data_IF_894380680067
#
_entry.id   IF_894380680067
#
_cell.length_a   1.000
_cell.length_b   1.000
_cell.length_c   1.000
_cell.angle_alpha   90.00
_cell.angle_beta   90.00
_cell.angle_gamma   90.00
#
_symmetry.space_group_name_H-M   'P 1'
#
loop_
_entity.id
_entity.type
_entity.pdbx_description
1 polymer ?
#
# COMPACT_ATOMS: atom_id res chain seq x y z
N UNK A 1 -5.26 28.09 -8.51
CA UNK A 1 -4.56 27.86 -9.31
C UNK A 1 -3.56 27.67 -8.90
N UNK A 2 -3.35 26.17 -8.40
CA UNK A 2 -1.85 26.05 -7.73
C UNK A 2 -0.60 26.30 -8.27
N UNK A 3 0.32 26.51 -8.36
CA UNK A 3 1.71 26.64 -8.96
C UNK A 3 2.73 26.27 -8.37
N UNK A 4 2.66 26.18 -7.38
CA UNK A 4 3.88 25.64 -6.04
C UNK A 4 3.66 24.52 -5.53
N UNK A 5 4.44 23.57 -5.46
CA UNK A 5 4.65 22.01 -4.73
C UNK A 5 5.60 22.01 -4.26
N UNK A 6 5.37 21.61 -2.84
CA UNK A 6 6.70 20.69 -2.06
C UNK A 6 6.23 19.78 -1.81
N UNK A 7 7.37 18.74 -2.27
CA UNK A 7 7.38 17.35 -1.35
C UNK A 7 7.97 17.38 0.05
N UNK A 8 7.32 16.79 0.80
CA UNK A 8 8.46 16.76 1.96
C UNK A 8 8.51 15.09 2.64
N UNK A 9 9.68 14.98 2.32
CA UNK A 9 10.34 13.43 3.33
C UNK A 9 9.21 12.60 2.09
N UNK A 10 9.56 11.42 2.58
CA UNK A 10 8.88 10.17 1.95
C UNK A 10 10.40 9.38 1.02
N UNK A 11 10.24 8.10 0.43
CA UNK A 11 11.01 7.48 -0.48
C UNK A 11 10.42 8.02 -1.93
N UNK A 12 11.18 6.98 -2.77
CA UNK A 12 11.27 6.83 -3.72
C UNK A 12 9.98 7.53 -4.56
N UNK A 13 8.97 6.77 -3.95
CA UNK A 13 7.62 6.91 -4.76
C UNK A 13 7.00 9.03 -4.79
N UNK A 14 7.54 9.25 -3.44
CA UNK A 14 7.41 10.66 -3.53
C UNK A 14 8.63 11.57 -4.86
N UNK A 15 9.83 11.20 -5.44
CA UNK A 15 10.65 11.58 -5.57
C UNK A 15 10.07 11.25 -7.61
N UNK A 16 9.61 10.11 -7.66
CA UNK A 16 8.96 9.88 -8.68
C UNK A 16 7.49 10.69 -8.81
N UNK A 17 7.03 11.11 -8.32
CA UNK A 17 6.03 11.76 -7.72
C UNK A 17 6.39 13.55 -8.19
N UNK A 18 7.29 13.73 -7.34
CA UNK A 18 7.84 15.20 -7.88
C UNK A 18 7.97 15.33 -9.27
N UNK A 19 9.30 14.58 -9.80
CA UNK A 19 9.74 14.65 -11.14
C UNK A 19 8.78 14.83 -11.92
N UNK A 20 7.36 13.76 -12.33
CA UNK A 20 6.29 13.70 -12.89
C UNK A 20 5.36 14.94 -12.62
N UNK A 21 5.66 15.27 -11.24
CA UNK A 21 4.66 17.08 -11.31
C UNK A 21 5.56 18.14 -11.87
N UNK A 22 7.05 18.07 -11.74
CA UNK A 22 7.67 19.05 -12.51
C UNK A 22 7.89 18.88 -14.41
N UNK A 23 7.71 17.84 -14.64
CA UNK A 23 7.40 18.07 -15.73
C UNK A 23 5.93 17.80 -16.49
N UNK A 24 5.01 18.03 -15.78
CA UNK A 24 3.90 18.59 -16.20
C UNK A 24 3.51 20.62 -16.11
N UNK A 25 4.88 20.90 -15.20
CA UNK A 25 4.59 22.34 -15.68
C UNK A 25 4.60 23.08 -14.26
N UNK A 26 4.06 22.34 -12.82
CA UNK A 26 4.22 22.59 -11.39
C UNK A 26 5.66 23.15 -11.38
N UNK A 27 6.03 24.43 -10.67
CA UNK A 27 7.47 24.77 -9.66
C UNK A 27 7.09 23.82 -8.37
N UNK A 28 8.25 22.34 -8.52
CA UNK A 28 8.44 21.56 -7.27
C UNK A 28 9.38 22.17 -6.75
N UNK A 29 9.42 21.80 -5.40
CA UNK A 29 10.63 21.38 -4.88
C UNK A 29 10.46 20.57 -3.53
N UNK A 30 11.86 19.74 -3.21
CA UNK A 30 11.80 19.04 -2.41
C UNK A 30 12.55 18.95 -1.54
N UNK A 31 12.36 18.65 0.09
CA UNK A 31 13.14 18.48 1.04
C UNK A 31 12.93 17.06 1.98
N UNK A 32 14.12 16.89 2.62
CA UNK A 32 14.36 15.57 3.57
C UNK A 32 14.57 14.39 2.47
N UNK A 33 15.01 14.63 1.44
CA UNK A 33 15.94 13.67 0.76
C UNK A 33 17.62 13.86 0.69
N UNK A 34 18.36 12.63 0.59
CA UNK A 34 19.87 12.47 0.59
C UNK A 34 19.86 13.23 -0.41
N UNK A 35 21.26 13.55 -0.63
CA UNK A 35 22.03 13.76 -1.91
C UNK A 35 22.08 13.08 -2.87
N UNK A 36 22.43 11.57 -2.97
CA UNK A 36 22.47 10.39 -3.54
C UNK A 36 20.94 9.68 -3.98
N UNK A 37 20.07 10.60 -3.42
CA UNK A 37 18.78 10.17 -4.25
C UNK A 37 18.26 11.45 -5.04
N UNK A 38 18.82 12.27 -5.26
CA UNK A 38 17.85 13.63 -6.01
C UNK A 38 18.85 13.88 -7.31
N UNK A 39 17.60 14.37 -8.24
CA UNK A 39 18.22 13.98 -9.55
C UNK A 39 17.77 15.32 -10.16
N UNK A 40 18.16 15.94 -10.86
CA UNK A 40 18.52 17.45 -11.96
C UNK A 40 17.05 18.01 -12.12
N UNK A 41 15.80 17.63 -11.48
CA UNK A 41 14.30 17.75 -12.36
C UNK A 41 13.78 18.49 -11.44
N UNK A 42 14.35 18.79 -10.61
CA UNK A 42 13.44 19.59 -9.45
C UNK A 42 14.58 20.48 -8.19
N UNK A 43 13.84 21.50 -7.62
CA UNK A 43 14.65 22.09 -6.79
C UNK A 43 14.71 21.56 -5.01
N UNK A 44 15.86 21.21 -5.16
CA UNK A 44 16.76 20.28 -3.80
C UNK A 44 16.61 21.68 -3.11
N UNK A 45 15.52 21.64 -1.83
CA UNK A 45 15.66 22.94 -0.83
C UNK A 45 16.54 21.94 0.19
N UNK A 46 17.38 23.25 0.49
CA UNK A 46 18.52 23.09 2.28
C UNK A 46 17.93 23.03 3.22
N UNK A 47 16.79 24.53 3.15
CA UNK A 47 16.63 25.09 4.39
C UNK A 47 14.80 24.70 3.96
N UNK A 48 14.12 24.00 5.33
CA UNK A 48 12.28 23.82 5.59
C UNK A 48 12.17 25.01 5.35
N UNK A 49 12.27 26.19 5.86
CA UNK A 49 11.52 27.20 5.81
C UNK A 49 11.09 27.53 4.47
N UNK A 50 12.06 27.50 3.77
CA UNK A 50 11.80 27.56 1.92
C UNK A 50 10.68 26.80 1.44
N UNK A 51 11.21 24.94 1.91
CA UNK A 51 10.45 24.38 1.81
C UNK A 51 8.89 24.24 1.63
N UNK A 52 8.86 24.63 2.82
CA UNK A 52 7.06 24.80 3.10
C UNK A 52 6.43 26.30 2.24
N UNK A 53 7.06 26.94 1.65
CA UNK A 53 6.61 28.25 1.62
C UNK A 53 5.91 27.71 -0.41
N UNK A 54 5.25 26.81 -0.26
CA UNK A 54 4.57 26.20 -1.58
C UNK A 54 2.91 26.16 -0.81
N UNK A 55 2.08 26.66 -2.49
CA UNK A 55 0.55 26.40 -2.64
C UNK A 55 0.12 25.33 -1.75
N UNK A 56 0.70 23.84 -2.50
CA UNK A 56 0.93 22.52 -1.68
C UNK A 56 1.79 21.89 -1.01
N UNK A 57 1.68 21.67 0.11
CA UNK A 57 2.66 20.73 0.49
C UNK A 57 1.90 18.87 0.59
N UNK A 58 3.13 18.26 0.35
CA UNK A 58 2.81 16.80 0.07
C UNK A 58 3.68 16.49 1.07
N UNK A 59 3.02 16.00 1.72
CA UNK A 59 3.60 14.60 2.74
C UNK A 59 3.33 13.10 2.45
N UNK A 60 4.29 12.40 3.23
CA UNK A 60 4.46 11.13 2.36
C UNK A 60 3.40 10.11 2.91
N UNK A 61 3.72 9.23 2.23
CA UNK A 61 2.69 7.99 2.68
C UNK A 61 3.72 6.28 3.67
N UNK A 62 3.09 6.01 5.04
CA UNK A 62 1.86 6.69 5.76
C UNK A 62 3.41 8.33 6.35
N UNK A 63 2.43 9.38 6.74
CA UNK A 63 2.92 10.52 7.02
C UNK A 63 3.66 10.23 8.18
N UNK A 64 3.60 9.21 9.31
CA UNK A 64 4.58 9.08 10.34
C UNK A 64 4.53 7.67 10.28
N UNK A 65 5.34 7.38 11.15
CA UNK A 65 5.18 5.61 11.49
C UNK A 65 4.76 5.69 13.39
N UNK A 66 5.13 6.52 13.75
CA UNK A 66 5.32 6.81 15.18
C UNK A 66 4.53 7.92 16.37
N UNK A 67 3.53 8.70 14.91
CA UNK A 67 2.93 10.07 14.98
C UNK A 67 3.31 11.54 15.62
N UNK A 68 5.02 11.14 15.70
CA UNK A 68 5.99 12.30 16.24
C UNK A 68 6.57 12.67 14.95
N UNK A 69 7.04 11.91 14.01
CA UNK A 69 8.26 12.71 13.31
C UNK A 69 7.63 12.39 11.83
N UNK A 70 7.82 13.20 10.91
CA UNK A 70 7.71 13.01 9.50
C UNK A 70 8.27 11.47 8.99
N UNK A 71 8.08 10.64 8.16
CA UNK A 71 8.64 9.27 7.57
C UNK A 71 9.42 9.86 6.04
N UNK A 72 10.17 10.28 6.47
CA UNK A 72 11.73 10.67 5.80
C UNK A 72 12.82 9.85 5.87
N UNK A 73 12.75 8.48 5.42
CA UNK A 73 13.80 7.67 5.96
C UNK A 73 15.23 8.06 4.88
N UNK A 74 15.20 8.79 3.50
CA UNK A 74 16.17 9.24 3.42
C UNK A 74 16.81 10.70 3.84
N UNK A 75 16.37 11.17 4.46
CA UNK A 75 16.80 12.50 5.66
C UNK A 75 17.87 12.12 6.57
N UNK A 76 18.99 12.01 6.56
CA UNK A 76 19.55 12.35 8.33
C UNK A 76 19.10 12.29 9.33
N UNK A 77 18.41 13.77 9.37
CA UNK A 77 18.35 14.68 10.52
C UNK A 77 16.14 14.55 10.76
N UNK A 78 16.09 14.14 12.15
CA UNK A 78 14.82 14.18 12.24
C UNK A 78 13.60 15.34 11.75
N UNK A 79 12.76 15.11 11.40
CA UNK A 79 11.80 16.26 10.67
C UNK A 79 10.01 16.02 11.53
N UNK A 80 10.18 16.82 13.10
CA UNK A 80 9.04 16.81 13.73
C UNK A 80 8.12 17.47 13.32
N UNK A 81 6.92 16.45 13.57
CA UNK A 81 5.24 16.76 12.43
C UNK A 81 4.91 18.32 13.83
N UNK A 82 5.13 18.46 14.64
CA UNK A 82 4.87 19.72 15.38
C UNK A 82 5.40 21.16 15.08
N UNK A 83 6.26 21.04 14.82
CA UNK A 83 7.44 21.49 14.06
C UNK A 83 7.10 21.96 13.06
N UNK A 84 7.13 21.40 11.99
CA UNK A 84 6.53 21.20 10.39
C UNK A 84 4.95 21.82 10.23
N UNK A 85 4.11 21.74 11.30
CA UNK A 85 3.26 21.95 11.49
C UNK A 85 2.86 23.56 12.05
N UNK A 86 3.70 24.02 12.23
CA UNK A 86 3.90 25.08 13.41
C UNK A 86 4.51 26.26 11.90
N UNK A 87 5.08 25.50 11.06
CA UNK A 87 5.90 26.95 9.83
C UNK A 87 4.94 26.56 8.29
N UNK A 88 4.52 25.64 8.30
CA UNK A 88 3.03 25.81 7.34
C UNK A 88 2.86 26.78 7.08
N UNK A 89 2.63 27.54 5.75
CA UNK A 89 1.68 28.79 5.46
C UNK A 89 -0.20 27.72 5.71
N UNK A 90 -1.09 28.99 6.37
CA UNK A 90 -2.28 28.37 6.86
C UNK A 90 -3.34 28.36 5.37
N UNK A 91 -2.32 29.12 4.27
CA UNK A 91 -3.70 28.88 3.11
C UNK A 91 -3.08 27.69 2.38
N UNK A 92 -2.31 26.85 2.65
CA UNK A 92 -1.45 26.09 1.89
C UNK A 92 -2.04 24.62 2.25
N UNK A 93 -2.63 24.14 0.84
CA UNK A 93 -3.16 22.70 0.92
C UNK A 93 -2.25 21.80 1.10
N UNK A 94 -2.66 20.80 2.27
CA UNK A 94 -1.53 19.54 2.67
C UNK A 94 -2.34 18.69 2.63
N UNK A 95 -1.28 17.36 1.34
CA UNK A 95 -1.34 17.09 1.27
C UNK A 95 -0.93 15.36 1.66
N UNK A 96 -1.40 14.37 2.68
CA UNK A 96 -0.70 12.88 3.17
C UNK A 96 -1.24 11.53 3.10
N UNK A 97 -0.48 10.96 2.60
CA UNK A 97 -1.20 9.27 2.79
C UNK A 97 -0.90 8.28 4.19
N UNK A 98 -2.36 8.00 4.55
CA UNK A 98 -2.72 7.38 5.67
C UNK A 98 -2.38 8.24 7.49
N UNK A 99 -3.14 9.24 7.57
CA UNK A 99 -2.66 10.20 7.89
C UNK A 99 -3.52 9.74 9.03
N UNK A 100 -3.14 9.67 10.63
CA UNK A 100 -3.67 9.05 11.86
C UNK A 100 -4.61 10.30 11.97
N UNK A 101 -5.10 10.05 13.46
CA UNK A 101 -5.89 11.11 14.03
C UNK A 101 -5.01 12.44 14.91
N UNK A 102 -4.10 11.81 15.44
CA UNK A 102 -3.01 12.55 15.91
C UNK A 102 -2.49 13.65 15.17
N UNK A 103 -1.95 13.22 13.72
CA UNK A 103 -1.81 13.91 13.07
C UNK A 103 -2.38 15.19 11.69
N UNK A 104 -3.86 14.58 11.93
CA UNK A 104 -5.11 15.71 11.95
C UNK A 104 -5.05 16.55 12.92
N UNK A 105 -5.14 16.48 13.73
CA UNK A 105 -5.14 17.45 15.24
C UNK A 105 -4.24 18.22 15.41
N UNK A 106 -2.52 17.75 15.08
CA UNK A 106 -1.48 18.81 14.31
C UNK A 106 -1.74 19.52 13.68
N UNK A 107 -2.36 19.25 12.90
CA UNK A 107 -2.60 20.32 11.21
C UNK A 107 -4.21 20.77 11.41
N UNK A 108 -4.76 21.13 12.68
CA UNK A 108 -6.06 21.97 12.92
C UNK A 108 -5.89 23.46 12.10
N UNK A 109 -7.31 23.70 11.61
CA UNK A 109 -7.18 24.64 10.60
C UNK A 109 -6.30 24.74 9.68
N UNK A 110 -5.90 23.69 9.16
CA UNK A 110 -5.35 23.55 7.65
C UNK A 110 -6.71 22.88 6.66
N UNK A 111 -6.35 23.35 5.58
CA UNK A 111 -7.04 22.72 4.82
C UNK A 111 -5.84 21.49 4.30
N UNK A 112 -6.55 19.65 5.01
CA UNK A 112 -5.58 18.96 5.11
C UNK A 112 -6.24 17.51 4.19
N UNK A 113 -5.75 16.94 3.08
CA UNK A 113 -6.60 15.39 2.31
C UNK A 113 -5.62 14.54 2.81
N UNK A 114 -6.12 13.05 2.97
CA UNK A 114 -5.52 12.35 3.01
C UNK A 114 -5.80 11.62 1.35
N UNK A 115 -4.47 11.62 0.80
CA UNK A 115 -4.89 10.85 -0.70
C UNK A 115 -5.34 9.36 -0.79
N UNK A 116 -4.65 8.68 0.44
CA UNK A 116 -4.40 7.13 0.67
C UNK A 116 -6.03 6.74 1.08
N UNK A 117 -6.74 7.64 1.01
CA UNK A 117 -8.56 7.36 1.13
C UNK A 117 -9.07 7.43 0.17
N UNK A 118 -8.63 7.66 -0.95
CA UNK A 118 -9.24 7.88 -2.49
C UNK A 118 -8.97 5.98 -3.28
N UNK A 119 -10.59 6.26 -3.24
CA UNK A 119 -10.92 4.95 -3.83
C UNK A 119 -9.77 4.71 -5.45
N UNK A 120 -9.84 5.33 -6.38
CA UNK A 120 -8.93 4.81 -7.34
C UNK A 120 -7.88 5.04 -7.46
N UNK A 121 -6.70 5.50 -6.09
CA UNK A 121 -5.38 5.26 -5.37
C UNK A 121 -5.35 3.43 -4.96
N UNK A 122 -6.67 3.30 -4.35
CA UNK A 122 -6.50 2.18 -3.58
C UNK A 122 -7.05 1.09 -4.48
N UNK A 123 -7.97 1.22 -6.08
CA UNK A 123 -7.88 0.15 -6.94
C UNK A 123 -6.38 -0.08 -7.61
N UNK A 124 -5.75 1.26 -8.10
CA UNK A 124 -5.05 1.12 -8.35
C UNK A 124 -3.48 0.39 -7.72
N UNK A 125 -3.62 0.81 -6.60
CA UNK A 125 -2.44 0.26 -6.00
C UNK A 125 -2.30 -1.62 -5.22
N UNK A 126 -3.55 -2.06 -5.94
CA UNK A 126 -3.81 -3.33 -5.56
C UNK A 126 -3.04 -4.15 -7.07
N UNK A 127 -2.63 -3.53 -7.78
CA UNK A 127 -1.25 -3.69 -8.91
C UNK A 127 -0.36 -4.27 -8.04
N UNK A 128 0.65 -3.37 -7.63
CA UNK A 128 1.98 -3.32 -7.27
C UNK A 128 1.42 -4.39 -6.15
N UNK A 129 0.85 -4.38 -5.25
CA UNK A 129 0.31 -5.42 -4.20
C UNK A 129 0.45 -6.93 -4.57
N UNK A 130 -0.10 -6.98 -5.45
CA UNK A 130 -0.58 -8.08 -6.12
C UNK A 130 0.47 -9.02 -6.68
N UNK A 131 1.63 -8.38 -7.86
CA UNK A 131 2.29 -8.27 -8.09
C UNK A 131 3.35 -8.81 -6.96
N UNK A 132 3.74 -8.08 -5.92
CA UNK A 132 4.93 -8.19 -5.01
C UNK A 132 4.77 -9.22 -4.15
N UNK A 133 3.01 -9.93 -3.85
CA UNK A 133 2.67 -11.35 -3.21
C UNK A 133 2.78 -12.07 -4.51
N UNK A 134 2.72 -12.19 -5.26
CA UNK A 134 3.19 -13.43 -6.43
C UNK A 134 4.51 -13.09 -6.34
N UNK A 135 5.62 -11.88 -6.41
CA UNK A 135 6.87 -12.36 -6.01
C UNK A 135 7.18 -13.15 -4.62
N UNK A 136 7.00 -12.59 -3.70
CA UNK A 136 7.20 -13.27 -2.78
C UNK A 136 6.58 -14.86 -2.82
N UNK A 137 5.17 -15.39 -3.54
CA UNK A 137 5.17 -16.35 -3.55
C UNK A 137 5.82 -17.42 -4.57
N UNK A 138 6.42 -16.83 -5.65
CA UNK A 138 7.65 -17.80 -6.28
C UNK A 138 8.41 -17.84 -5.51
N UNK A 139 9.23 -17.16 -4.62
CA UNK A 139 10.40 -17.02 -4.03
C UNK A 139 10.33 -17.49 -2.64
N UNK A 140 9.41 -18.12 -2.32
CA UNK A 140 9.02 -19.07 -1.57
C UNK A 140 8.48 -20.47 -0.96
N UNK A 141 7.91 -20.64 -2.39
CA UNK A 141 7.70 -21.57 -2.60
C UNK A 141 8.42 -22.66 -3.30
N UNK A 142 8.38 -24.04 -3.15
CA UNK A 142 9.15 -24.69 -4.14
C UNK A 142 8.60 -25.29 -5.69
N UNK A 143 7.26 -25.10 -5.94
CA UNK A 143 6.39 -25.17 -6.91
C UNK A 143 6.59 -23.64 -7.88
N UNK A 144 6.17 -24.02 -8.79
CA UNK A 144 5.47 -23.24 -9.85
C UNK A 144 4.22 -22.59 -9.45
N UNK A 145 3.97 -21.06 -10.05
CA UNK A 145 2.17 -21.01 -9.51
C UNK A 145 1.44 -21.06 -10.86
N UNK A 146 2.21 -22.04 -12.27
CA UNK A 146 1.54 -22.94 -13.08
C UNK A 146 1.20 -24.08 -12.26
N UNK A 147 -0.13 -24.70 -12.37
CA UNK A 147 -0.78 -25.42 -11.92
C UNK A 147 -0.98 -25.76 -10.72
N UNK A 148 -0.14 -24.41 -9.93
CA UNK A 148 -0.42 -24.67 -8.27
C UNK A 148 -1.61 -24.19 -7.78
N UNK A 149 -2.29 -24.69 -7.10
CA UNK A 149 -3.60 -24.22 -5.96
C UNK A 149 -3.37 -23.08 -5.39
N UNK A 150 -3.81 -22.24 -5.61
CA UNK A 150 -3.52 -20.61 -5.26
C UNK A 150 -5.33 -20.61 -4.25
N UNK A 151 -5.27 -20.23 -2.98
CA UNK A 151 -6.35 -19.66 -2.57
C UNK A 151 -6.21 -18.43 -1.94
N UNK A 152 -7.18 -17.75 -2.55
CA UNK A 152 -7.15 -16.23 -2.03
C UNK A 152 -8.58 -15.77 -1.20
N UNK A 153 -8.12 -15.30 -0.05
CA UNK A 153 -9.08 -15.07 0.82
C UNK A 153 -9.28 -13.74 0.98
N UNK A 154 -10.31 -13.79 1.04
CA UNK A 154 -11.42 -11.87 0.44
C UNK A 154 -11.25 -11.49 -1.25
N UNK A 155 -12.51 -11.00 -1.74
CA UNK A 155 -12.29 -10.53 -3.07
C UNK A 155 -12.69 -9.31 -3.13
N UNK A 156 -11.90 -8.42 -2.08
CA UNK A 156 -11.85 -7.07 -2.32
C UNK A 156 -10.82 -6.76 -3.70
N UNK A 157 -10.09 -5.39 -3.52
CA UNK A 157 -9.55 -4.72 -4.29
C UNK A 157 -8.18 -5.79 -4.58
N UNK A 158 -7.46 -5.68 -3.64
CA UNK A 158 -6.38 -6.70 -4.24
C UNK A 158 -6.54 -8.21 -4.38
N UNK A 159 -7.65 -8.87 -3.90
CA UNK A 159 -8.54 -10.23 -4.29
C UNK A 159 -8.63 -10.49 -5.33
N UNK A 160 -8.98 -9.44 -6.02
CA UNK A 160 -10.00 -9.23 -7.28
C UNK A 160 -8.47 -9.42 -8.49
N UNK A 161 -7.58 -8.44 -8.16
CA UNK A 161 -6.46 -8.34 -9.34
C UNK A 161 -5.38 -9.54 -9.10
N UNK A 162 -5.61 -10.17 -7.78
CA UNK A 162 -4.38 -11.21 -7.47
C UNK A 162 -4.94 -12.30 -8.23
N UNK A 163 -6.46 -12.59 -7.78
CA UNK A 163 -7.13 -13.62 -8.42
C UNK A 163 -6.78 -13.36 -10.01
N UNK A 164 -6.48 -12.59 -10.63
CA UNK A 164 -6.77 -11.98 -12.15
C UNK A 164 -5.15 -12.97 -12.37
N UNK A 165 -4.04 -11.96 -11.67
CA UNK A 165 -2.93 -11.93 -12.23
C UNK A 165 -2.60 -14.03 -12.17
N UNK A 166 -3.31 -14.83 -11.42
CA UNK A 166 -2.63 -16.36 -10.70
C UNK A 166 -3.12 -16.72 -11.81
N UNK A 167 -4.52 -16.06 -12.32
CA UNK A 167 -5.13 -17.20 -13.18
C UNK A 167 -4.42 -16.97 -14.65
N UNK A 168 -4.05 -15.99 -14.75
CA UNK A 168 -2.82 -15.56 -16.02
C UNK A 168 -1.73 -16.29 -16.00
N UNK A 169 -1.13 -16.53 -14.81
CA UNK A 169 -0.07 -17.34 -14.43
C UNK A 169 -0.54 -19.12 -14.79
N UNK A 170 -1.69 -19.01 -15.34
CA UNK A 170 -1.86 -20.88 -15.10
C UNK A 170 -2.26 -21.44 -13.80
N UNK A 171 -2.27 -20.43 -12.44
CA UNK A 171 -3.11 -21.24 -11.34
C UNK A 171 -4.24 -21.78 -11.26
N UNK A 172 -4.51 -22.93 -10.34
CA UNK A 172 -6.02 -22.74 -10.22
C UNK A 172 -6.55 -22.63 -8.72
N UNK A 173 -7.19 -21.10 -9.37
CA UNK A 173 -7.56 -20.56 -8.63
C UNK A 173 -8.59 -20.38 -7.08
N UNK A 174 -8.68 -20.37 -6.09
CA UNK A 174 -9.56 -20.53 -5.24
C UNK A 174 -10.05 -19.12 -4.60
N UNK A 175 -11.28 -18.38 -4.73
CA UNK A 175 -11.06 -17.64 -4.19
C UNK A 175 -12.39 -17.41 -2.78
N UNK A 176 -12.25 -17.22 -1.60
CA UNK A 176 -13.26 -17.39 -0.62
C UNK A 176 -13.81 -16.06 -0.03
N UNK A 177 -14.85 -15.94 0.08
CA UNK A 177 -15.64 -13.90 0.04
C UNK A 177 -16.87 -14.74 1.32
N UNK A 178 -17.23 -14.05 2.13
CA UNK A 178 -17.96 -13.81 2.93
C UNK A 178 -19.75 -13.46 1.94
N UNK A 179 -19.54 -12.74 0.69
CA UNK A 179 -20.96 -12.18 0.75
C UNK A 179 -20.92 -13.15 -0.62
N UNK A 180 -22.52 -13.48 -0.70
CA UNK A 180 -22.43 -14.24 -2.05
C UNK A 180 -22.41 -13.44 -3.74
N UNK A 181 -23.07 -12.25 -3.85
CA UNK A 181 -22.00 -10.96 -4.65
C UNK A 181 -20.65 -11.42 -5.15
N UNK A 182 -19.80 -11.44 -4.51
CA UNK A 182 -18.58 -11.52 -4.79
C UNK A 182 -18.41 -12.60 -4.85
N UNK A 183 -18.40 -13.97 -4.61
CA UNK A 183 -19.13 -15.54 -4.97
C UNK A 183 -19.51 -15.69 -6.05
N UNK A 184 -20.56 -15.06 -6.42
CA UNK A 184 -20.83 -15.20 -7.94
C UNK A 184 -20.08 -14.44 -8.83
N UNK A 185 -19.58 -13.36 -8.28
CA UNK A 185 -18.40 -12.97 -9.29
C UNK A 185 -17.04 -13.64 -9.67
N UNK A 186 -16.77 -14.13 -8.68
CA UNK A 186 -15.51 -15.40 -8.66
C UNK A 186 -15.69 -16.34 -9.70
N UNK A 187 -17.05 -17.11 -9.52
CA UNK A 187 -17.36 -18.18 -10.17
C UNK A 187 -17.62 -17.21 -11.93
N UNK A 188 -18.10 -16.18 -12.11
CA UNK A 188 -18.65 -15.80 -13.62
C UNK A 188 -16.82 -15.80 -14.39
N UNK A 189 -15.90 -15.72 -13.04
CA UNK A 189 -14.31 -15.14 -13.93
C UNK A 189 -13.64 -16.29 -13.77
N UNK A 190 -14.52 -17.45 -13.36
CA UNK A 190 -13.88 -19.44 -13.50
C UNK A 190 -13.17 -19.73 -12.48
N UNK A 191 -13.06 -18.67 -11.07
CA UNK A 191 -12.02 -19.25 -10.43
C UNK A 191 -13.26 -20.28 -9.28
N UNK A 192 -12.93 -21.10 -8.70
CA UNK A 192 -13.29 -22.01 -7.57
C UNK A 192 -14.23 -21.05 -6.47
N UNK A 193 -15.20 -20.64 -6.39
CA UNK A 193 -16.02 -19.96 -5.42
C UNK A 193 -16.50 -20.43 -3.82
N UNK A 194 -15.87 -20.00 -2.83
CA UNK A 194 -15.66 -20.44 -1.63
C UNK A 194 -16.51 -19.79 -0.41
N UNK A 195 -17.35 -20.41 0.10
CA UNK A 195 -17.77 -19.16 1.50
C UNK A 195 -16.88 -19.32 2.24
N UNK A 196 -16.72 -18.34 3.15
CA UNK A 196 -15.76 -18.32 4.34
C UNK A 196 -15.27 -19.19 5.26
N UNK A 197 -16.87 -20.15 5.90
CA UNK A 197 -16.99 -20.85 6.32
C UNK A 197 -16.91 -22.26 5.47
N UNK A 198 -16.13 -22.49 4.46
CA UNK A 198 -16.01 -23.77 3.64
C UNK A 198 -14.61 -24.28 3.53
N UNK A 199 -13.76 -23.07 4.16
CA UNK A 199 -12.53 -22.88 4.03
C UNK A 199 -11.45 -24.21 4.40
N UNK A 200 -11.85 -24.21 5.68
CA UNK A 200 -11.56 -25.69 6.01
C UNK A 200 -11.74 -26.98 5.67
N UNK A 201 -12.76 -26.71 4.21
CA UNK A 201 -12.93 -28.06 3.51
C UNK A 201 -12.25 -28.30 2.10
N UNK A 202 -11.09 -27.46 2.10
CA UNK A 202 -10.54 -27.00 0.71
C UNK A 202 -9.03 -26.88 1.26
N UNK A 203 -8.58 -26.00 2.20
CA UNK A 203 -7.40 -25.32 2.48
C UNK A 203 -5.91 -26.28 2.66
N UNK A 204 -6.26 -27.44 3.08
CA UNK A 204 -5.48 -28.54 3.04
C UNK A 204 -4.72 -29.15 1.89
N UNK A 205 -5.28 -28.89 0.65
CA UNK A 205 -4.81 -29.18 -0.62
C UNK A 205 -4.57 -27.76 -1.28
N UNK A 206 -4.30 -26.95 -0.59
CA UNK A 206 -3.18 -25.46 -1.09
C UNK A 206 -1.85 -25.23 -1.08
N UNK A 207 -1.04 -25.12 -1.88
CA UNK A 207 -0.13 -24.93 -2.55
C UNK A 207 0.17 -23.36 -1.31
N UNK A 208 -0.30 -22.32 -2.53
CA UNK A 208 -0.18 -20.96 -1.70
C UNK A 208 -1.64 -20.39 -1.07
N UNK A 209 -1.21 -19.36 0.06
CA UNK A 209 -2.30 -19.02 0.59
C UNK A 209 -2.30 -17.45 0.51
N UNK A 210 -3.02 -16.83 0.06
CA UNK A 210 -2.78 -15.34 0.12
C UNK A 210 -4.08 -15.23 0.93
N UNK A 211 -4.03 -14.47 2.03
CA UNK A 211 -4.76 -13.70 2.72
C UNK A 211 -5.00 -11.97 2.58
N UNK A 212 -5.99 -11.10 1.99
CA UNK A 212 -6.60 -10.05 1.84
C UNK A 212 -7.49 -9.26 3.12
N UNK A 213 -8.14 -10.05 4.08
CA UNK A 213 -8.79 -9.88 4.93
C UNK A 213 -8.10 -9.26 5.89
N UNK A 214 -8.51 -8.29 7.01
CA UNK A 214 -7.65 -7.62 7.88
C UNK A 214 -8.79 -7.89 9.09
N UNK A 215 -9.20 -9.35 9.57
CA UNK A 215 -9.52 -9.81 10.54
C UNK A 215 -9.29 -11.05 10.40
N UNK A 216 -9.31 -11.46 11.60
CA UNK A 216 -8.76 -12.81 11.75
C UNK A 216 -9.05 -14.35 10.92
N UNK A 217 -9.24 -14.61 10.04
CA UNK A 217 -9.98 -15.37 8.92
C UNK A 217 -9.10 -17.15 9.29
N UNK A 218 -7.53 -16.85 9.50
CA UNK A 218 -6.76 -18.35 9.60
C UNK A 218 -6.77 -18.28 10.67
N UNK A 219 -7.41 -18.70 11.75
CA UNK A 219 -7.45 -18.88 13.33
C UNK A 219 -7.22 -20.75 13.01
N UNK A 220 -6.97 -20.99 14.72
CA UNK A 220 -5.96 -22.16 14.70
C UNK A 220 -6.41 -23.05 14.44
N UNK A 221 -7.61 -23.21 14.15
CA UNK A 221 -8.78 -24.64 13.34
C UNK A 221 -8.33 -24.53 12.29
N UNK A 222 -8.64 -23.70 11.63
CA UNK A 222 -8.24 -23.49 10.10
C UNK A 222 -6.51 -23.68 9.74
N UNK A 223 -5.96 -23.29 10.49
CA UNK A 223 -4.23 -23.44 10.81
C UNK A 223 -3.70 -25.34 10.84
N UNK A 224 -4.38 -25.74 12.09
CA UNK A 224 -3.97 -27.19 12.26
C UNK A 224 -4.61 -27.84 10.76
N UNK A 225 -5.21 -27.50 9.81
CA UNK A 225 -5.49 -28.34 8.33
C UNK A 225 -4.76 -27.66 7.47
N UNK A 226 -3.75 -26.45 7.54
CA UNK A 226 -3.12 -26.42 6.29
C UNK A 226 -1.82 -27.27 6.04
N UNK A 227 -1.56 -27.85 4.95
CA UNK A 227 -0.06 -28.53 4.71
C UNK A 227 0.88 -27.73 5.12
N UNK A 228 1.84 -28.47 5.94
CA UNK A 228 3.60 -27.94 6.04
C UNK A 228 3.92 -27.33 4.90
N UNK A 229 3.89 -28.12 4.17
CA UNK A 229 4.53 -27.29 2.67
C UNK A 229 4.04 -26.36 2.12
N UNK A 230 2.74 -25.63 2.66
CA UNK A 230 2.25 -24.58 2.18
C UNK A 230 2.54 -23.10 2.56
N UNK A 231 2.94 -22.14 1.89
CA UNK A 231 2.77 -20.99 2.10
C UNK A 231 2.14 -20.47 2.07
N UNK A 232 1.75 -19.45 3.19
CA UNK A 232 0.37 -18.48 3.89
C UNK A 232 1.18 -16.68 3.41
N UNK A 233 1.08 -15.76 2.83
CA UNK A 233 0.96 -14.81 2.74
C UNK A 233 0.00 -13.60 3.25
N UNK A 234 0.27 -13.17 4.00
CA UNK A 234 -0.68 -12.15 4.81
C UNK A 234 -0.24 -10.93 3.97
N UNK A 235 -1.53 -10.15 3.19
CA UNK A 235 -1.44 -9.12 2.51
C UNK A 235 -2.01 -7.61 3.36
N UNK A 236 -2.87 -8.43 4.32
CA UNK A 236 -3.96 -7.19 5.29
C UNK A 236 -2.89 -6.52 6.01
N UNK A 237 -3.23 -4.94 6.22
CA UNK A 237 -3.03 -4.21 7.38
C UNK A 237 -3.06 -5.01 8.55
N UNK A 238 -2.41 -4.16 9.72
CA UNK A 238 -2.73 -4.93 11.11
C UNK A 238 -3.88 -4.58 11.55
N UNK A 239 -4.40 -5.72 12.38
CA UNK A 239 -3.54 -6.59 12.89
C UNK A 239 -3.11 -7.84 12.05
N UNK A 240 -3.79 -8.27 10.64
CA UNK A 240 -3.41 -8.86 9.73
C UNK A 240 -4.62 -9.76 10.05
N UNK A 241 -4.47 -11.11 9.59
CA UNK A 241 -6.12 -12.10 9.58
C UNK A 241 -5.02 -13.40 9.42
N UNK A 242 -4.00 -13.34 10.09
CA UNK A 242 -3.52 -14.51 10.53
C UNK A 242 -3.37 -15.03 11.87
N UNK A 243 -3.01 -16.05 12.82
CA UNK A 243 -2.76 -16.17 14.36
C UNK A 243 -1.62 -16.42 14.09
N UNK A 244 -0.85 -15.49 13.85
CA UNK A 244 0.89 -15.67 13.84
C UNK A 244 1.40 -16.19 14.83
N UNK A 245 0.81 -16.49 16.17
CA UNK A 245 1.59 -17.12 16.81
C UNK A 245 1.19 -18.33 17.31
N UNK A 246 0.05 -18.89 16.63
CA UNK A 246 -0.55 -20.69 16.24
C UNK A 246 0.41 -21.07 15.10
N UNK A 247 0.24 -20.83 13.82
CA UNK A 247 1.11 -20.41 12.99
C UNK A 247 2.66 -20.89 13.30
N UNK A 248 3.29 -20.29 13.90
CA UNK A 248 4.48 -20.51 14.23
C UNK A 248 4.23 -21.90 15.49
N UNK A 249 3.70 -21.89 16.13
CA UNK A 249 3.95 -23.44 17.26
C UNK A 249 3.30 -24.38 16.35
N UNK A 250 2.47 -24.34 15.02
CA UNK A 250 2.51 -25.89 14.27
C UNK A 250 3.67 -25.49 13.38
N UNK A 251 4.50 -24.96 13.03
CA UNK A 251 5.88 -24.68 11.94
C UNK A 251 5.46 -24.66 10.93
N UNK A 252 4.36 -23.40 10.53
CA UNK A 252 3.86 -23.13 9.38
C UNK A 252 4.40 -22.29 8.78
N UNK A 253 4.42 -21.72 7.55
CA UNK A 253 5.73 -20.65 6.65
C UNK A 253 4.78 -19.42 6.75
N UNK A 254 4.59 -18.72 7.60
CA UNK A 254 3.92 -17.45 7.10
C UNK A 254 4.52 -16.28 7.01
N UNK A 255 4.41 -15.29 5.73
CA UNK A 255 5.05 -13.93 5.63
C UNK A 255 3.74 -13.28 5.50
N UNK A 256 4.07 -11.98 6.52
CA UNK A 256 3.17 -10.59 6.31
C UNK A 256 3.88 -9.93 5.74
N UNK A 257 3.75 -9.47 4.64
CA UNK A 257 3.43 -8.92 3.21
C UNK A 257 2.96 -7.43 3.17
N UNK A 258 3.89 -6.47 4.31
CA UNK A 258 3.64 -5.29 4.27
C UNK A 258 4.43 -3.80 3.46
N UNK A 259 3.43 -3.28 3.07
CA UNK A 259 4.32 -1.99 2.09
C UNK A 259 4.50 -2.83 0.91
N UNK A 260 4.47 -3.69 0.55
CA UNK A 260 4.56 -4.18 -1.41
C UNK A 260 4.45 -2.53 -2.19
N UNK A 261 3.73 -1.94 -2.69
CA UNK A 261 3.98 -1.22 -3.18
C UNK A 261 4.80 -0.22 -4.01
N UNK A 262 5.49 0.07 -2.12
CA UNK A 262 6.76 0.89 -2.24
C UNK A 262 8.34 0.30 -2.45
N UNK A 263 7.98 -1.45 -2.24
CA UNK A 263 8.67 -1.94 -2.00
C UNK A 263 9.16 -2.81 -3.19
N UNK A 264 8.16 -2.96 -3.97
CA UNK A 264 8.68 -3.96 -5.20
C UNK A 264 8.39 -2.88 -7.07
N UNK A 265 7.29 -2.44 -6.64
CA UNK A 265 7.23 -0.80 -7.67
C UNK A 265 6.58 0.37 -7.22
N UNK A 266 8.27 0.95 -6.75
CA UNK A 266 7.93 2.42 -6.29
C UNK A 266 7.92 3.19 -7.30
N UNK A 267 8.37 3.20 -8.67
CA UNK A 267 7.81 4.23 -9.61
C UNK A 267 6.68 4.22 -10.01
N UNK A 268 5.80 3.01 -10.35
CA UNK A 268 4.36 2.77 -10.49
C UNK A 268 3.59 3.32 -9.69
N UNK A 269 3.90 3.08 -8.29
CA UNK A 269 3.44 3.69 -7.39
C UNK A 269 3.48 4.96 -6.77
N UNK A 270 4.29 5.52 -7.11
CA UNK A 270 4.75 7.16 -7.27
C UNK A 270 3.95 7.96 -8.25
N UNK A 271 3.67 6.98 -9.40
CA UNK A 271 2.93 7.30 -10.74
C UNK A 271 1.79 7.62 -9.94
N UNK A 272 1.05 6.66 -9.30
CA UNK A 272 -0.26 6.46 -9.03
C UNK A 272 -0.62 7.37 -7.92
N UNK A 273 0.17 7.83 -7.23
CA UNK A 273 -0.02 8.94 -5.77
C UNK A 273 0.01 10.12 -7.17
N UNK A 274 0.65 10.37 -7.84
CA UNK A 274 0.95 11.43 -8.82
C UNK A 274 -0.37 11.31 -9.80
N UNK A 275 -1.15 10.60 -9.92
CA UNK A 275 -2.21 10.56 -10.47
C UNK A 275 -3.86 10.86 -9.70
N UNK A 276 -3.13 10.22 -8.43
CA UNK A 276 -4.40 10.74 -7.65
C UNK A 276 -4.31 12.21 -7.36
N UNK A 277 -3.62 12.51 -6.77
CA UNK A 277 -2.98 14.16 -6.34
C UNK A 277 -3.42 15.11 -7.03
N UNK A 278 -3.33 15.19 -8.72
CA UNK A 278 -3.50 15.74 -9.67
C UNK A 278 -4.91 15.38 -9.63
N UNK A 279 -5.83 14.70 -9.48
CA UNK A 279 -7.53 14.85 -9.50
C UNK A 279 -7.48 15.42 -8.43
N UNK A 280 -7.26 15.19 -7.14
CA UNK A 280 -7.56 16.64 -5.60
C UNK A 280 -6.95 17.69 -6.39
N UNK A 281 -6.09 18.29 -7.05
CA UNK A 281 -5.71 19.47 -7.43
C UNK A 281 -7.26 20.47 -8.43
N UNK A 282 -7.54 19.31 -9.24
CA UNK A 282 -8.50 19.92 -10.09
C UNK A 282 -10.05 19.84 -9.53
N UNK A 283 -10.45 18.84 -8.43
CA UNK A 283 -11.40 18.92 -7.56
C UNK A 283 -10.97 20.45 -6.91
N UNK A 284 -10.39 20.72 -6.60
CA UNK A 284 -9.83 22.08 -5.14
C UNK A 284 -9.27 23.14 -5.76
N UNK A 285 -9.18 23.38 -6.94
CA UNK A 285 -8.41 24.70 -7.55
C UNK A 285 -9.47 24.91 -8.64
#
# INVERSE_FOLDING_TARGET
MYKTVSVIGGDLRQLTLAKMLSQEGYLVSVYGFGKDSLSENYNAEKDIQKAVCADVIILPVPVTLDSKKLNAPFHEETIALKELSDIIKKDSLVLGGRISKEVYDLFEGYKIIDYYKREELMIKNAVPTAEGAIEIAMGETPVTISDSRCLVVGYGRIGKVLSRLLQGLGADVYVSARKYSDLAWADVWGYRAIHNDEIKDCIQKQDVIFNTVPALILDEDILKRINPDSVIIDLASKPGGVDFQKAKDLGLKVIWALSLPGKCAPITSGKIIKETITNILKEEG
#
